data_IF_724357332853
#
_entry.id   IF_724357332853
#
_cell.length_a   1.000
_cell.length_b   1.000
_cell.length_c   1.000
_cell.angle_alpha   90.00
_cell.angle_beta   90.00
_cell.angle_gamma   90.00
#
_symmetry.space_group_name_H-M   'P 1'
#
loop_
_entity.id
_entity.type
_entity.pdbx_description
1 polymer ?
#
# COMPACT_ATOMS: atom_id res chain seq x y z
N UNK A 1 0.71 -16.14 -3.73
CA UNK A 1 1.97 -16.86 -3.08
C UNK A 1 1.25 -16.78 -1.63
N UNK A 2 1.97 -18.38 -1.20
CA UNK A 2 1.47 -18.69 0.29
C UNK A 2 2.59 -18.23 0.89
N UNK A 3 2.39 -18.00 2.14
CA UNK A 3 2.98 -18.01 3.38
C UNK A 3 3.63 -19.06 3.39
N UNK A 4 5.20 -19.52 3.57
CA UNK A 4 5.67 -20.67 3.72
C UNK A 4 6.62 -20.61 4.80
N UNK A 5 6.15 -19.75 5.66
CA UNK A 5 6.69 -19.40 7.08
C UNK A 5 8.73 -18.99 6.84
N UNK A 6 8.89 -18.88 5.75
CA UNK A 6 10.26 -18.09 5.88
C UNK A 6 10.18 -16.65 5.86
N UNK A 7 11.88 -16.61 6.17
CA UNK A 7 11.51 -14.67 6.62
C UNK A 7 11.58 -14.22 5.25
N UNK A 8 12.08 -14.72 4.00
CA UNK A 8 12.22 -14.44 2.64
C UNK A 8 10.77 -14.24 1.93
N UNK A 9 9.80 -14.51 2.89
CA UNK A 9 8.64 -14.33 1.85
C UNK A 9 8.18 -12.97 1.37
N UNK A 10 7.28 -12.76 0.32
CA UNK A 10 6.75 -11.76 0.02
C UNK A 10 5.88 -10.67 1.31
N UNK A 11 5.12 -11.50 1.55
CA UNK A 11 4.67 -11.00 2.78
C UNK A 11 5.23 -10.87 4.09
N UNK A 12 5.79 -11.44 4.41
CA UNK A 12 6.88 -11.33 5.66
C UNK A 12 7.68 -9.80 5.12
N UNK A 13 8.35 -9.50 4.22
CA UNK A 13 8.67 -8.31 3.76
C UNK A 13 7.54 -6.97 3.52
N UNK A 14 6.68 -6.91 3.03
CA UNK A 14 5.93 -6.18 3.04
C UNK A 14 5.01 -5.83 4.74
N UNK A 15 5.18 -7.00 5.38
CA UNK A 15 4.79 -6.08 6.96
C UNK A 15 5.59 -5.87 7.21
N UNK A 16 6.40 -6.20 7.44
CA UNK A 16 8.28 -5.38 8.27
C UNK A 16 8.44 -4.03 7.50
N UNK A 17 8.41 -3.77 6.11
CA UNK A 17 8.01 -2.51 5.58
C UNK A 17 7.15 -1.52 5.85
N UNK A 18 5.82 -2.03 6.62
CA UNK A 18 4.56 -1.19 6.40
C UNK A 18 4.76 -0.65 8.05
N UNK A 19 5.29 -2.45 9.05
CA UNK A 19 5.52 -1.63 10.35
C UNK A 19 6.85 -0.65 10.47
N UNK A 20 7.96 -0.97 9.75
CA UNK A 20 8.94 -0.05 10.05
C UNK A 20 8.71 1.43 10.12
N UNK A 21 7.37 1.74 8.58
CA UNK A 21 7.24 2.43 8.43
C UNK A 21 6.04 3.81 9.27
N UNK A 22 5.23 2.78 9.76
CA UNK A 22 4.50 3.09 10.98
C UNK A 22 4.58 3.67 11.91
N UNK A 23 6.21 2.84 12.57
CA UNK A 23 6.74 3.40 13.86
C UNK A 23 6.96 4.31 13.73
N UNK A 24 8.07 4.68 12.41
CA UNK A 24 8.48 6.18 11.92
C UNK A 24 7.70 7.34 12.17
N UNK A 25 6.40 6.91 11.48
CA UNK A 25 5.48 8.00 11.58
C UNK A 25 4.52 8.06 12.97
N UNK A 26 4.79 7.35 13.76
CA UNK A 26 4.16 6.99 15.19
C UNK A 26 2.72 6.75 15.01
N UNK A 27 2.64 5.72 14.28
CA UNK A 27 1.35 5.26 14.39
C UNK A 27 1.00 4.12 15.34
N UNK A 28 -0.11 3.93 15.80
CA UNK A 28 -0.33 2.84 16.77
C UNK A 28 -1.20 1.78 15.84
N UNK A 29 -0.97 0.42 16.35
CA UNK A 29 -1.14 -0.86 15.48
C UNK A 29 -2.89 -0.50 14.88
N UNK A 30 -3.70 -0.18 15.81
CA UNK A 30 -5.17 0.20 15.17
C UNK A 30 -5.17 1.72 13.89
N UNK A 31 -3.86 2.24 13.48
CA UNK A 31 -4.06 3.45 13.06
C UNK A 31 -3.91 2.70 11.44
N UNK A 32 -3.29 1.97 11.28
CA UNK A 32 -2.94 1.50 9.77
C UNK A 32 -3.38 0.05 9.74
N UNK A 33 -3.28 -0.54 8.49
CA UNK A 33 -3.29 -1.87 7.81
C UNK A 33 -2.93 -2.18 6.54
N UNK A 34 -2.49 -3.10 6.32
CA UNK A 34 -1.82 -3.92 5.37
C UNK A 34 -3.31 -3.86 3.95
N UNK A 35 -3.35 -3.88 2.51
CA UNK A 35 -3.98 -4.53 1.69
C UNK A 35 -3.38 -4.91 1.03
N UNK A 36 -3.65 -5.73 -0.46
CA UNK A 36 -2.69 -6.31 -0.98
C UNK A 36 -4.03 -6.10 -3.09
N UNK A 37 -3.47 -5.61 -3.65
CA UNK A 37 -4.44 -5.16 -5.07
C UNK A 37 -3.69 -6.02 -6.31
N UNK A 38 -4.62 -5.46 -7.24
CA UNK A 38 -3.72 -6.27 -8.11
C UNK A 38 -4.11 -7.78 -8.26
N UNK A 39 -5.42 -8.04 -8.05
CA UNK A 39 -5.50 -9.59 -7.99
C UNK A 39 -5.60 -10.34 -9.53
N UNK A 40 -4.68 -11.69 -9.34
CA UNK A 40 -4.68 -12.16 -10.83
C UNK A 40 -4.78 -13.92 -9.96
N UNK A 41 -6.35 -14.17 -10.09
CA UNK A 41 -7.01 -15.59 -9.62
C UNK A 41 -6.58 -15.94 -8.32
N UNK A 42 -6.43 -17.29 -8.29
CA UNK A 42 -6.59 -17.50 -6.60
C UNK A 42 -5.18 -18.06 -5.78
N UNK A 43 -5.45 -17.73 -4.81
CA UNK A 43 -4.01 -17.76 -3.81
C UNK A 43 -3.07 -16.35 -3.73
N UNK A 44 -3.98 -15.40 -3.88
CA UNK A 44 -3.05 -14.26 -3.88
C UNK A 44 -3.54 -13.67 -2.59
N UNK A 45 -2.74 -12.87 -1.53
CA UNK A 45 -2.62 -12.26 -0.56
C UNK A 45 -3.81 -11.56 -0.43
N UNK A 46 -4.39 -12.27 0.68
CA UNK A 46 -5.87 -11.06 1.33
C UNK A 46 -5.16 -10.17 2.62
N UNK A 47 -5.87 -9.33 3.51
CA UNK A 47 -7.25 -8.73 2.71
C UNK A 47 -7.01 -8.13 1.08
N UNK A 48 -7.76 -8.03 0.39
CA UNK A 48 -8.05 -7.20 -1.24
C UNK A 48 -8.34 -6.00 -1.06
N UNK A 49 -7.49 -5.18 -1.17
CA UNK A 49 -7.53 -3.07 -1.49
C UNK A 49 -9.02 -3.03 -1.33
N UNK A 50 -9.88 -3.36 -2.69
CA UNK A 50 -11.08 -2.93 -3.21
C UNK A 50 -12.10 -3.94 -2.15
N UNK A 51 -11.99 -4.65 -1.59
CA UNK A 51 -12.94 -5.22 -0.63
C UNK A 51 -12.71 -4.26 1.02
N UNK A 52 -11.20 -3.87 1.08
CA UNK A 52 -11.03 -3.22 2.21
C UNK A 52 -11.63 -1.58 2.35
N UNK A 53 -11.33 -1.02 1.18
CA UNK A 53 -12.07 0.59 0.72
C UNK A 53 -13.15 0.14 1.11
N UNK A 54 -14.56 -1.04 0.65
CA UNK A 54 -15.37 -0.53 0.65
C UNK A 54 -15.84 -1.10 2.01
N UNK A 55 -15.68 -1.53 2.78
CA UNK A 55 -15.86 -1.56 4.40
C UNK A 55 -14.98 -0.77 5.56
N UNK A 56 -14.15 -0.15 5.17
CA UNK A 56 -13.61 1.42 5.93
C UNK A 56 -14.44 1.96 6.48
N UNK A 57 -15.54 2.51 5.70
CA UNK A 57 -16.30 3.83 5.93
C UNK A 57 -17.97 3.05 6.86
N UNK A 58 -17.75 1.76 6.90
CA UNK A 58 -18.67 1.14 7.57
C UNK A 58 -18.39 0.75 9.32
N UNK A 59 -16.85 1.08 9.47
CA UNK A 59 -16.42 0.59 10.37
C UNK A 59 -15.81 1.90 10.88
N UNK A 60 -16.57 2.81 10.52
CA UNK A 60 -16.02 4.54 11.00
C UNK A 60 -15.04 5.20 10.90
N UNK A 61 -13.66 4.40 9.63
CA UNK A 61 -12.98 5.12 8.96
C UNK A 61 -13.12 6.03 7.83
N UNK A 62 -13.26 6.90 7.66
CA UNK A 62 -14.01 7.72 6.51
C UNK A 62 -13.19 8.97 5.81
N UNK A 63 -11.64 8.69 6.83
CA UNK A 63 -10.79 9.82 6.36
C UNK A 63 -9.81 8.77 6.15
N UNK A 64 -9.00 8.36 5.16
CA UNK A 64 -7.72 7.70 4.98
C UNK A 64 -6.73 8.65 4.47
N UNK A 65 -5.49 7.64 4.33
CA UNK A 65 -4.12 7.95 3.30
C UNK A 65 -3.82 6.60 3.01
N UNK A 66 -3.64 6.57 1.97
CA UNK A 66 -3.57 5.29 1.24
C UNK A 66 -2.17 5.57 0.21
N UNK A 67 -1.41 4.25 0.58
CA UNK A 67 0.47 4.40 -0.10
C UNK A 67 0.39 3.28 -1.03
N UNK A 68 1.18 3.26 -1.81
CA UNK A 68 1.62 1.73 -2.62
C UNK A 68 3.11 1.30 -1.99
N UNK A 69 3.12 1.02 -1.23
CA UNK A 69 4.86 1.42 -1.19
C UNK A 69 6.24 -0.04 -1.72
N UNK A 70 4.95 -0.81 -2.59
CA UNK A 70 6.13 -1.91 -3.26
C UNK A 70 6.18 -1.82 -4.82
N UNK A 71 5.88 -0.06 -4.79
CA UNK A 71 5.70 0.41 -6.02
C UNK A 71 7.04 1.59 -6.01
N UNK A 72 8.04 2.24 -6.67
CA UNK A 72 8.87 2.74 -6.79
C UNK A 72 7.86 4.22 -7.83
N UNK A 73 7.60 3.94 -8.79
CA UNK A 73 6.97 4.86 -9.98
C UNK A 73 5.59 4.50 -9.66
N UNK A 74 4.87 5.96 -10.11
CA UNK A 74 3.58 5.37 -10.08
C UNK A 74 3.58 4.77 -11.23
N UNK A 75 2.43 4.15 -11.62
CA UNK A 75 2.16 3.36 -12.77
C UNK A 75 0.14 3.23 -12.83
N UNK A 76 0.37 2.10 -13.94
CA UNK A 76 -1.51 2.15 -14.21
C UNK A 76 -2.27 1.28 -12.79
N UNK A 77 -1.36 0.70 -11.84
CA UNK A 77 -1.87 -0.19 -10.60
C UNK A 77 -2.23 0.94 -9.09
N UNK A 78 -1.23 1.96 -10.04
CA UNK A 78 -1.33 2.92 -8.63
C UNK A 78 -2.14 4.26 -8.47
N UNK A 79 -2.34 4.58 -10.22
CA UNK A 79 -2.72 5.86 -10.29
C UNK A 79 -3.98 5.11 -10.97
N UNK A 80 -4.42 4.68 -11.53
CA UNK A 80 -5.80 4.11 -11.75
C UNK A 80 -6.48 3.02 -10.86
N UNK A 81 -5.94 2.11 -10.70
CA UNK A 81 -6.65 1.03 -9.73
C UNK A 81 -6.89 1.79 -8.50
N UNK A 82 -5.75 2.21 -7.88
CA UNK A 82 -5.78 3.02 -6.43
C UNK A 82 -6.52 4.01 -6.37
N UNK A 83 -5.85 5.22 -6.90
CA UNK A 83 -6.34 6.96 -6.92
C UNK A 83 -7.57 6.99 -7.43
N UNK A 84 -8.14 6.20 -8.55
CA UNK A 84 -8.93 6.42 -9.63
C UNK A 84 -10.59 5.47 -8.94
N UNK A 85 -10.27 4.11 -9.44
CA UNK A 85 -10.96 3.42 -9.00
C UNK A 85 -11.61 3.03 -7.58
N UNK A 86 -10.08 2.83 -6.96
CA UNK A 86 -10.32 2.88 -4.93
C UNK A 86 -10.61 3.84 -4.51
N UNK A 87 -11.01 5.03 -5.06
CA UNK A 87 -11.40 6.57 -4.50
C UNK A 87 -12.68 6.43 -4.91
N UNK A 88 -13.36 6.02 -5.83
CA UNK A 88 -14.28 5.79 -6.13
C UNK A 88 -15.09 4.68 -5.16
N UNK A 89 -14.41 3.86 -5.11
CA UNK A 89 -15.14 2.58 -4.27
C UNK A 89 -15.35 2.83 -2.84
N UNK A 90 -13.71 3.78 -2.38
CA UNK A 90 -14.26 4.18 -0.94
C UNK A 90 -15.72 5.42 -0.75
N UNK A 91 -15.50 6.46 -1.54
CA UNK A 91 -16.32 7.35 -1.54
C UNK A 91 -17.87 6.59 -1.94
N UNK A 92 -18.48 5.90 -2.49
CA UNK A 92 -19.62 5.23 -3.16
C UNK A 92 -20.13 4.38 -1.51
N UNK A 93 -18.77 3.80 -0.98
CA UNK A 93 -19.29 3.34 0.20
C UNK A 93 -19.47 4.02 1.72
N UNK A 94 -19.43 5.42 1.67
CA UNK A 94 -19.81 6.36 2.66
C UNK A 94 -17.98 7.28 2.99
N UNK A 95 -17.04 6.87 2.71
CA UNK A 95 -15.57 7.61 2.92
C UNK A 95 -16.20 8.77 2.77
N UNK A 96 -15.51 10.22 3.44
CA UNK A 96 -15.47 11.52 2.89
C UNK A 96 -14.34 11.77 2.16
N UNK A 97 -12.92 11.58 2.88
CA UNK A 97 -12.17 11.85 2.01
C UNK A 97 -10.43 10.60 2.27
N UNK A 98 -10.49 10.27 0.62
CA UNK A 98 -9.18 9.61 0.62
C UNK A 98 -7.72 10.28 0.16
N UNK A 99 -7.26 9.86 0.73
CA UNK A 99 -5.52 11.02 0.60
C UNK A 99 -4.35 9.69 -0.57
N UNK A 100 -4.39 9.58 -1.33
CA UNK A 100 -3.35 9.10 -2.29
C UNK A 100 -1.90 9.66 -1.85
N UNK A 101 -1.53 8.90 -1.73
CA UNK A 101 0.29 8.93 -1.51
C UNK A 101 1.10 8.69 -2.94
N UNK A 102 1.45 9.80 -3.71
CA UNK A 102 2.49 9.18 -4.81
C UNK A 102 3.45 8.25 -4.27
N UNK A 103 4.16 7.64 -4.77
CA UNK A 103 5.44 6.50 -5.28
C UNK A 103 6.20 7.62 -5.28
N UNK A 104 7.51 7.15 -5.13
CA UNK A 104 8.42 7.93 -4.51
C UNK A 104 9.27 8.41 -5.90
N UNK A 105 8.54 8.09 -7.50
CA UNK A 105 9.07 8.12 -8.47
C UNK A 105 10.44 8.63 -8.72
N UNK A 106 10.61 9.98 -9.61
CA UNK A 106 12.16 10.51 -9.81
C UNK A 106 12.26 11.90 -8.54
N UNK A 107 12.13 11.56 -7.07
CA UNK A 107 12.56 12.07 -5.83
C UNK A 107 13.74 12.31 -5.58
N UNK A 108 14.44 13.48 -5.18
CA UNK A 108 16.17 13.28 -4.79
C UNK A 108 16.54 12.36 -4.21
N UNK A 109 15.84 11.65 -3.37
CA UNK A 109 15.94 10.92 -2.35
C UNK A 109 16.01 9.69 -2.87
N UNK A 110 15.17 9.11 -4.03
CA UNK A 110 14.72 8.16 -4.72
C UNK A 110 16.11 7.52 -5.45
N UNK A 111 16.86 8.73 -6.40
CA UNK A 111 17.92 9.15 -7.37
C UNK A 111 19.05 8.92 -6.55
N UNK A 112 19.36 9.47 -5.03
CA UNK A 112 20.08 9.15 -4.40
C UNK A 112 20.09 7.67 -3.85
N UNK A 113 19.37 7.26 -3.90
CA UNK A 113 19.22 5.54 -3.42
C UNK A 113 19.57 4.78 -4.12
N UNK A 114 19.37 4.89 -5.31
CA UNK A 114 19.42 4.06 -6.34
C UNK A 114 21.15 4.08 -7.09
N UNK A 115 21.66 5.56 -7.08
CA UNK A 115 22.87 5.85 -7.44
C UNK A 115 23.66 5.02 -6.15
N UNK A 116 23.23 4.83 -4.69
CA UNK A 116 24.24 4.23 -4.52
C UNK A 116 24.16 2.44 -4.27
N UNK A 117 23.08 2.06 -4.82
CA UNK A 117 22.88 0.58 -5.01
C UNK A 117 23.66 0.22 -6.18
N UNK A 118 23.95 1.24 -7.32
CA UNK A 118 24.47 0.79 -8.60
C UNK A 118 25.82 0.39 -7.99
N UNK A 119 26.31 1.99 -7.46
CA UNK A 119 27.96 2.04 -6.55
C UNK A 119 27.94 0.75 -6.02
N UNK A 120 27.48 0.40 -4.74
CA UNK A 120 27.52 -0.99 -3.99
C UNK A 120 27.82 -2.50 -5.09
N UNK A 121 27.81 -2.40 -6.48
CA UNK A 121 27.21 -2.93 -6.80
C UNK A 121 28.71 -4.00 -7.73
#
# INVERSE_FOLDING_TARGET
IENDGSKDCYRSHTRIASDLTAKKLGLEDDQWEIAYQSRIGPGWLTPFTDKRLAKLPEEGKDNIAILCPSFISDCLETLEEIDIRGRETFLKAGGKKMTYIPCLNDSEDTINLLENLVRAS
#
